data_IF_389502600045
#
_entry.id   IF_389502600045
#
_cell.length_a   1.000
_cell.length_b   1.000
_cell.length_c   1.000
_cell.angle_alpha   90.00
_cell.angle_beta   90.00
_cell.angle_gamma   90.00
#
_symmetry.space_group_name_H-M   'P 1'
#
loop_
_entity.id
_entity.type
_entity.pdbx_description
1 polymer ?
#
# COMPACT_ATOMS: atom_id res chain seq x y z
N UNK A 1 26.45 -4.00 2.84
CA UNK A 1 27.06 -3.97 3.67
C UNK A 1 26.87 -5.86 4.05
N UNK A 2 27.59 -6.59 4.43
CA UNK A 2 27.28 -8.28 4.82
C UNK A 2 26.53 -7.92 6.20
N UNK A 3 25.41 -8.37 6.20
CA UNK A 3 25.10 -9.02 7.96
C UNK A 3 25.19 -9.52 8.97
N UNK A 4 26.42 -10.46 8.55
CA UNK A 4 27.07 -11.33 9.12
C UNK A 4 28.67 -10.58 8.90
N UNK A 5 29.02 -10.11 9.88
CA UNK A 5 30.30 -9.69 10.11
C UNK A 5 31.24 -10.89 11.19
N UNK A 6 32.39 -11.24 11.19
CA UNK A 6 33.89 -12.00 11.67
C UNK A 6 33.46 -12.38 12.92
N UNK A 7 33.55 -12.82 13.65
CA UNK A 7 33.45 -13.56 14.83
C UNK A 7 35.23 -13.02 16.03
N UNK A 8 35.14 -12.32 16.73
CA UNK A 8 36.68 -12.63 17.56
C UNK A 8 35.77 -12.35 18.93
N UNK A 9 36.20 -12.83 19.96
CA UNK A 9 36.21 -13.59 21.19
C UNK A 9 35.92 -12.19 22.38
N UNK A 10 34.91 -11.59 23.01
CA UNK A 10 34.76 -10.78 23.51
C UNK A 10 34.54 -9.25 23.53
N UNK A 11 33.18 -9.41 22.08
CA UNK A 11 32.56 -8.03 22.00
C UNK A 11 31.12 -8.11 22.87
N UNK A 12 30.62 -6.97 23.46
CA UNK A 12 29.46 -6.72 23.90
C UNK A 12 28.50 -6.90 22.62
N UNK A 13 28.59 -6.74 21.34
CA UNK A 13 28.08 -7.35 20.38
C UNK A 13 27.28 -8.55 19.91
N UNK A 14 28.28 -9.48 20.21
CA UNK A 14 27.87 -11.04 20.50
C UNK A 14 26.44 -11.28 21.23
N UNK A 15 26.50 -11.19 21.95
CA UNK A 15 25.16 -11.39 22.73
C UNK A 15 24.04 -10.07 22.63
N UNK A 16 23.76 -9.50 21.85
CA UNK A 16 22.74 -8.79 21.73
C UNK A 16 21.68 -9.67 21.79
N UNK A 17 20.77 -9.32 22.20
CA UNK A 17 19.23 -9.83 22.03
C UNK A 17 18.40 -8.79 21.30
N UNK A 18 17.65 -9.24 20.65
CA UNK A 18 16.50 -8.77 19.27
C UNK A 18 15.06 -9.31 20.07
N UNK A 19 13.99 -8.23 19.79
CA UNK A 19 12.60 -9.01 20.01
C UNK A 19 12.36 -10.13 18.71
N UNK A 20 11.23 -11.07 19.48
CA UNK A 20 10.58 -11.64 18.46
C UNK A 20 10.16 -10.75 16.95
N UNK A 21 9.12 -9.72 17.24
CA UNK A 21 8.99 -8.88 15.80
C UNK A 21 10.44 -8.19 15.25
N UNK A 22 11.66 -8.05 15.44
CA UNK A 22 12.77 -8.01 14.77
C UNK A 22 13.46 -9.04 13.82
N UNK A 23 13.11 -10.04 14.98
CA UNK A 23 13.92 -11.37 14.09
C UNK A 23 12.81 -11.67 12.83
N UNK A 24 11.94 -11.88 12.97
CA UNK A 24 10.94 -11.79 11.82
C UNK A 24 11.20 -11.25 10.96
N UNK A 25 11.22 -9.91 11.11
CA UNK A 25 10.91 -8.88 9.80
C UNK A 25 12.23 -8.66 9.33
N UNK A 26 13.64 -8.49 9.98
CA UNK A 26 15.11 -8.77 9.33
C UNK A 26 15.28 -9.56 8.65
N UNK A 27 15.02 -11.07 9.28
CA UNK A 27 15.28 -12.07 8.43
C UNK A 27 14.77 -13.12 8.08
N UNK A 28 13.29 -12.42 7.65
CA UNK A 28 12.33 -12.51 6.83
C UNK A 28 11.79 -14.10 7.66
N UNK A 29 11.83 -14.17 9.14
CA UNK A 29 11.54 -15.50 9.52
C UNK A 29 9.55 -15.89 10.05
N UNK A 30 9.73 -16.84 9.94
CA UNK A 30 8.03 -17.35 10.56
C UNK A 30 8.25 -17.22 12.15
N UNK A 31 7.01 -17.43 12.33
CA UNK A 31 6.91 -18.05 14.24
C UNK A 31 7.13 -19.83 14.63
N UNK A 32 7.19 -20.60 13.34
CA UNK A 32 7.48 -21.99 13.04
C UNK A 32 9.04 -21.99 12.88
N UNK A 33 9.48 -20.79 12.12
CA UNK A 33 11.04 -21.26 12.03
C UNK A 33 11.88 -20.87 13.52
N UNK A 34 11.19 -20.21 14.28
CA UNK A 34 11.73 -20.24 15.72
C UNK A 34 11.00 -20.83 17.24
N UNK A 35 9.71 -21.30 16.68
CA UNK A 35 9.10 -21.96 17.91
C UNK A 35 8.85 -23.04 17.63
N UNK A 36 8.80 -23.98 16.10
CA UNK A 36 8.95 -25.43 15.93
C UNK A 36 10.21 -26.34 15.17
N UNK A 37 10.74 -25.33 14.30
CA UNK A 37 11.81 -25.69 13.82
C UNK A 37 13.25 -26.23 14.71
N UNK A 38 13.92 -27.73 14.55
CA UNK A 38 14.77 -28.23 15.60
C UNK A 38 15.84 -27.72 15.67
N UNK A 39 16.25 -27.24 16.47
CA UNK A 39 16.12 -27.00 17.71
C UNK A 39 15.50 -25.95 17.59
N UNK A 40 14.07 -25.86 18.97
CA UNK A 40 13.72 -24.51 19.28
C UNK A 40 14.07 -23.56 19.60
N UNK A 41 14.25 -22.62 19.21
CA UNK A 41 14.91 -21.43 19.47
C UNK A 41 14.44 -20.94 20.81
N UNK A 42 15.49 -20.81 22.39
CA UNK A 42 15.04 -19.93 23.54
C UNK A 42 15.34 -18.62 23.43
N UNK A 43 14.58 -18.34 24.39
CA UNK A 43 14.07 -17.12 24.69
C UNK A 43 14.30 -16.67 25.96
N UNK A 44 14.25 -15.12 26.41
CA UNK A 44 13.85 -14.49 27.49
C UNK A 44 12.92 -14.01 27.68
N UNK A 45 12.00 -14.04 28.20
CA UNK A 45 10.58 -13.10 28.61
C UNK A 45 10.92 -11.59 29.25
N UNK A 46 10.20 -10.59 29.31
CA UNK A 46 10.29 -9.39 29.67
C UNK A 46 8.95 -8.91 29.73
N UNK A 47 8.62 -7.93 30.24
CA UNK A 47 7.49 -7.03 30.31
C UNK A 47 7.78 -6.20 28.98
N UNK A 48 6.52 -5.80 28.29
CA UNK A 48 6.57 -4.70 27.32
C UNK A 48 6.72 -4.00 27.93
N UNK A 49 7.70 -2.59 27.28
CA UNK A 49 8.32 -1.63 27.54
C UNK A 49 6.99 -0.85 27.28
N UNK A 50 6.41 -0.36 26.20
CA UNK A 50 5.33 0.20 26.11
C UNK A 50 4.22 0.19 26.65
N UNK A 51 3.80 -0.78 27.52
CA UNK A 51 2.36 -0.91 28.34
C UNK A 51 2.81 -2.65 28.86
N UNK A 52 3.27 -2.46 30.11
CA UNK A 52 3.15 -3.35 30.90
C UNK A 52 1.73 -4.17 31.40
N UNK A 53 1.00 -4.03 31.02
CA UNK A 53 0.20 -4.65 30.86
C UNK A 53 -0.53 -4.96 29.23
N UNK A 54 0.46 -5.37 28.23
CA UNK A 54 0.15 -5.87 27.23
C UNK A 54 1.26 -7.38 27.40
N UNK A 55 1.25 -8.33 26.91
CA UNK A 55 1.70 -9.63 26.86
C UNK A 55 3.50 -8.98 26.67
N UNK A 56 3.93 -10.27 27.40
CA UNK A 56 5.47 -10.31 27.92
C UNK A 56 5.67 -10.55 26.41
N UNK A 57 7.19 -9.38 25.95
CA UNK A 57 8.39 -9.47 24.68
C UNK A 57 9.12 -10.64 25.23
N UNK A 58 9.08 -11.55 23.99
CA UNK A 58 10.20 -12.30 23.91
C UNK A 58 11.68 -11.99 23.43
N UNK A 59 12.50 -12.89 23.72
CA UNK A 59 13.92 -11.13 23.34
C UNK A 59 14.79 -12.90 23.23
N UNK A 60 15.17 -12.88 22.16
CA UNK A 60 15.68 -13.79 21.40
C UNK A 60 17.70 -13.47 21.06
N UNK A 61 18.58 -14.21 20.97
CA UNK A 61 19.94 -14.00 21.23
C UNK A 61 20.18 -13.69 19.36
N UNK A 62 20.58 -12.66 19.24
CA UNK A 62 20.60 -12.42 17.57
C UNK A 62 21.88 -13.36 16.87
N UNK A 63 22.70 -13.74 17.17
CA UNK A 63 23.35 -14.66 16.74
C UNK A 63 22.80 -16.12 16.21
N UNK A 64 21.87 -16.64 17.25
CA UNK A 64 21.14 -17.55 17.11
C UNK A 64 19.96 -17.65 15.49
N UNK A 65 19.36 -16.42 16.06
CA UNK A 65 18.48 -16.14 14.25
C UNK A 65 18.80 -15.81 13.55
N UNK A 66 20.65 -15.44 13.86
CA UNK A 66 21.08 -15.44 12.06
C UNK A 66 21.23 -16.50 11.65
N UNK A 67 21.89 -17.53 11.90
CA UNK A 67 22.03 -19.19 12.10
C UNK A 67 21.18 -19.82 11.31
N UNK A 68 20.07 -19.71 12.22
CA UNK A 68 18.46 -20.45 11.70
C UNK A 68 18.27 -19.20 10.25
N UNK A 69 18.80 -18.42 9.85
CA UNK A 69 18.22 -17.45 8.68
C UNK A 69 19.06 -18.20 7.82
N UNK A 70 20.31 -18.72 7.98
CA UNK A 70 20.98 -19.40 7.18
C UNK A 70 20.64 -20.60 6.62
N UNK A 71 19.91 -21.09 8.17
CA UNK A 71 19.20 -22.30 7.64
C UNK A 71 17.69 -22.46 6.79
N UNK A 72 17.12 -21.31 6.81
CA UNK A 72 16.01 -21.25 6.24
C UNK A 72 16.23 -20.63 4.65
N UNK A 73 17.12 -19.76 4.41
CA UNK A 73 17.53 -18.87 3.12
C UNK A 73 18.54 -19.51 2.11
N UNK A 74 19.14 -20.19 2.77
CA UNK A 74 20.61 -21.18 2.61
C UNK A 74 21.50 -19.67 2.09
N UNK A 75 21.53 -18.48 1.90
CA UNK A 75 22.43 -17.46 1.87
C UNK A 75 21.91 -15.91 2.27
N UNK A 76 22.55 -15.37 2.84
CA UNK A 76 22.28 -14.31 2.90
C UNK A 76 21.62 -13.07 1.76
N UNK A 77 22.78 -13.41 0.82
CA UNK A 77 21.84 -12.74 -0.85
C UNK A 77 20.82 -13.27 -1.11
N UNK A 78 20.23 -14.34 -0.58
CA UNK A 78 18.66 -15.11 -0.94
C UNK A 78 17.84 -14.17 0.15
N UNK A 79 18.11 -13.57 1.38
CA UNK A 79 17.53 -13.43 1.82
C UNK A 79 17.36 -11.68 1.74
N UNK A 80 18.55 -10.82 0.98
CA UNK A 80 18.55 -9.62 0.36
C UNK A 80 17.62 -9.57 -0.79
N UNK A 81 17.67 -10.74 -1.65
CA UNK A 81 16.77 -10.39 -3.00
C UNK A 81 15.34 -10.73 -2.71
N UNK A 82 15.11 -12.00 -1.67
CA UNK A 82 13.53 -11.28 -1.27
C UNK A 82 13.17 -10.21 -0.54
N UNK A 83 13.94 -9.76 -0.06
CA UNK A 83 13.73 -8.19 0.98
C UNK A 83 13.66 -7.54 -0.13
N UNK A 84 14.54 -7.19 -1.50
CA UNK A 84 14.01 -6.43 -2.32
C UNK A 84 12.70 -6.72 -3.31
N UNK A 85 12.37 -8.02 -3.41
CA UNK A 85 10.92 -8.32 -4.28
C UNK A 85 10.27 -8.06 -3.50
N UNK A 86 9.91 -8.26 -2.21
CA UNK A 86 9.03 -7.52 -1.48
C UNK A 86 8.82 -6.11 -1.40
N UNK A 87 9.84 -5.28 -1.52
CA UNK A 87 9.58 -3.90 -1.41
C UNK A 87 9.18 -3.58 -3.08
N UNK A 88 9.77 -3.94 -4.26
CA UNK A 88 9.44 -3.77 -5.27
C UNK A 88 8.08 -3.55 -5.49
N UNK A 89 7.03 -4.93 -5.03
CA UNK A 89 6.25 -5.37 -4.97
C UNK A 89 5.01 -4.36 -4.24
N UNK A 90 5.99 -4.42 -2.97
CA UNK A 90 5.04 -2.88 -2.47
C UNK A 90 4.70 -1.69 -3.13
N UNK A 91 6.05 -1.11 -3.57
CA UNK A 91 5.82 0.01 -4.85
C UNK A 91 5.02 -0.22 -6.04
N UNK A 92 5.03 -0.98 -6.82
CA UNK A 92 4.36 -1.51 -7.56
C UNK A 92 2.42 -1.16 -7.07
N UNK A 93 2.36 -2.54 -5.98
CA UNK A 93 0.47 -1.63 -5.57
C UNK A 93 0.55 -0.51 -5.22
N UNK A 94 1.13 0.17 -4.59
CA UNK A 94 1.19 1.35 -3.97
C UNK A 94 1.03 2.58 -5.45
N UNK A 95 2.33 2.37 -6.64
CA UNK A 95 1.64 2.82 -7.33
C UNK A 95 0.15 2.59 -8.46
N UNK A 96 0.04 1.34 -8.31
CA UNK A 96 -1.67 0.82 -9.03
C UNK A 96 -2.60 1.34 -8.17
N UNK A 97 -2.56 1.45 -6.83
CA UNK A 97 -3.41 2.14 -6.00
C UNK A 97 -3.51 3.67 -6.42
N UNK A 98 -2.55 4.36 -6.70
CA UNK A 98 -2.33 5.88 -7.27
C UNK A 98 -3.12 5.82 -8.06
N UNK A 99 -2.74 5.24 -9.42
CA UNK A 99 -3.11 5.44 -10.40
C UNK A 99 -4.85 5.48 -10.05
N UNK A 100 -5.31 4.25 -9.88
CA UNK A 100 -6.52 3.90 -9.35
C UNK A 100 -7.29 4.72 -8.72
N UNK A 101 -6.63 5.99 -7.87
CA UNK A 101 -7.38 6.77 -7.15
C UNK A 101 -7.49 8.29 -7.80
N UNK A 102 -6.41 8.48 -8.75
CA UNK A 102 -6.46 9.33 -9.31
C UNK A 102 -7.55 9.10 -10.86
N UNK A 103 -7.44 7.80 -11.00
CA UNK A 103 -8.73 7.82 -12.95
C UNK A 103 -10.17 8.21 -12.30
N UNK A 104 -10.50 7.35 -11.06
CA UNK A 104 -11.63 7.85 -10.02
C UNK A 104 -12.08 9.60 -9.95
N UNK A 105 -11.13 10.27 -9.77
CA UNK A 105 -10.96 11.61 -9.21
C UNK A 105 -11.32 12.59 -10.59
N UNK A 106 -11.12 11.94 -11.71
CA UNK A 106 -10.73 12.48 -13.20
C UNK A 106 -12.15 11.90 -13.77
N UNK A 107 -12.98 10.89 -13.65
CA UNK A 107 -13.91 10.20 -14.04
C UNK A 107 -15.02 11.27 -13.26
N UNK A 108 -14.81 11.93 -11.95
CA UNK A 108 -15.86 12.67 -11.80
C UNK A 108 -15.85 14.20 -11.68
N UNK A 109 -14.54 14.42 -12.32
CA UNK A 109 -14.06 15.45 -12.79
C UNK A 109 -14.31 15.58 -14.40
N UNK A 110 -15.55 15.47 -14.86
CA UNK A 110 -15.71 15.49 -16.50
C UNK A 110 -15.66 16.67 -16.92
N UNK A 111 -14.45 17.06 -17.46
CA UNK A 111 -14.22 18.58 -18.01
C UNK A 111 -15.24 18.54 -19.26
N UNK A 112 -15.94 17.49 -19.65
CA UNK A 112 -16.72 17.28 -21.22
C UNK A 112 -18.22 17.79 -21.06
N UNK A 113 -18.38 18.07 -19.14
CA UNK A 113 -19.82 19.06 -18.79
C UNK A 113 -19.65 20.18 -19.31
N UNK A 114 -20.18 20.35 -20.36
CA UNK A 114 -20.14 22.36 -21.02
C UNK A 114 -20.34 23.41 -19.74
N UNK A 115 -19.42 24.16 -19.75
CA UNK A 115 -19.14 25.08 -18.76
C UNK A 115 -21.09 25.75 -18.59
N UNK A 116 -21.01 25.65 -17.56
CA UNK A 116 -22.12 26.48 -17.23
C UNK A 116 -22.44 27.86 -18.01
N UNK A 117 -23.50 28.02 -18.74
CA UNK A 117 -23.78 29.48 -19.39
C UNK A 117 -24.75 29.74 -19.38
N UNK A 118 -25.27 31.31 -19.79
CA UNK A 118 -26.76 31.35 -19.87
C UNK A 118 -26.89 31.15 -21.07
N UNK A 119 -27.84 30.67 -21.48
CA UNK A 119 -28.42 29.83 -23.08
C UNK A 119 -29.17 31.40 -23.27
N UNK A 120 -28.29 31.72 -24.68
CA UNK A 120 -28.84 32.62 -25.67
C UNK A 120 -29.54 31.90 -26.77
N UNK A 121 -30.76 31.86 -26.94
CA UNK A 121 -31.59 31.50 -27.80
C UNK A 121 -31.99 32.43 -29.19
N UNK A 122 -31.69 31.30 -30.43
CA UNK A 122 -31.34 31.57 -31.91
C UNK A 122 -33.16 32.29 -32.33
N UNK A 123 -33.44 32.33 -33.43
CA UNK A 123 -34.96 32.03 -34.11
C UNK A 123 -35.75 30.98 -33.96
N UNK A 124 -36.91 31.05 -33.63
CA UNK A 124 -38.14 29.95 -33.09
C UNK A 124 -38.67 29.63 -34.59
N UNK A 125 -38.70 28.00 -34.81
CA UNK A 125 -38.91 27.46 -35.73
C UNK A 125 -40.48 27.07 -35.04
N UNK A 126 -41.48 26.82 -35.92
CA UNK A 126 -42.63 26.98 -35.87
C UNK A 126 -43.22 25.39 -35.83
N UNK A 127 -43.75 24.36 -35.35
CA UNK A 127 -44.20 23.05 -36.09
C UNK A 127 -45.75 23.10 -36.25
N UNK A 128 -46.20 23.18 -37.37
CA UNK A 128 -47.85 22.82 -37.25
C UNK A 128 -48.58 21.56 -36.83
N UNK A 129 -48.07 20.65 -37.09
CA UNK A 129 -48.55 19.42 -36.65
C UNK A 129 -48.99 19.17 -35.18
N UNK A 130 -47.84 20.01 -34.06
CA UNK A 130 -47.91 19.55 -32.82
C UNK A 130 -48.54 21.33 -32.24
N UNK A 131 -48.48 22.34 -33.06
CA UNK A 131 -48.53 23.55 -32.43
C UNK A 131 -47.58 24.08 -31.69
N UNK A 132 -46.47 23.68 -31.64
CA UNK A 132 -45.38 24.49 -30.96
C UNK A 132 -44.40 24.63 -31.24
N UNK A 133 -43.48 25.29 -30.36
CA UNK A 133 -42.45 26.33 -30.85
C UNK A 133 -40.93 25.73 -30.51
N UNK A 134 -40.14 25.20 -31.26
CA UNK A 134 -39.15 24.86 -30.76
C UNK A 134 -37.96 26.36 -31.09
N UNK A 135 -36.92 26.08 -30.27
CA UNK A 135 -35.15 27.10 -30.16
C UNK A 135 -34.40 26.34 -29.56
N UNK A 136 -33.13 26.79 -30.57
CA UNK A 136 -32.12 26.02 -30.02
C UNK A 136 -30.68 27.38 -29.44
N UNK A 137 -30.22 26.70 -28.45
CA UNK A 137 -29.26 27.34 -27.46
C UNK A 137 -28.10 28.22 -28.95
N UNK A 138 -27.57 29.11 -29.68
CA UNK A 138 -26.55 29.28 -30.10
C UNK A 138 -25.15 29.11 -29.72
N UNK A 139 -25.23 28.81 -28.52
CA UNK A 139 -23.86 28.30 -27.48
C UNK A 139 -23.11 27.19 -27.31
N UNK A 140 -24.46 26.01 -27.33
CA UNK A 140 -24.63 25.15 -26.77
C UNK A 140 -25.28 23.92 -27.51
N UNK A 141 -25.63 22.47 -27.70
CA UNK A 141 -26.27 21.84 -28.30
C UNK A 141 -27.74 22.07 -27.70
N UNK A 142 -28.25 22.54 -26.67
CA UNK A 142 -29.67 22.53 -25.99
C UNK A 142 -30.90 22.93 -27.03
N UNK A 143 -31.78 22.30 -26.44
CA UNK A 143 -32.76 22.79 -27.43
C UNK A 143 -34.37 22.56 -26.54
N UNK A 144 -34.95 23.72 -26.83
CA UNK A 144 -35.98 23.68 -25.76
C UNK A 144 -37.24 24.03 -26.93
N UNK A 145 -38.41 23.60 -26.32
CA UNK A 145 -39.71 23.16 -27.38
C UNK A 145 -40.59 24.26 -26.27
N UNK A 146 -41.51 24.55 -26.46
CA UNK A 146 -43.00 25.42 -25.76
C UNK A 146 -44.02 25.96 -26.59
N UNK A 147 -45.13 25.90 -25.95
CA UNK A 147 -46.14 26.98 -26.44
C UNK A 147 -46.40 28.27 -26.00
N UNK A 148 -46.95 28.70 -26.87
CA UNK A 148 -47.40 30.43 -27.24
C UNK A 148 -48.53 30.63 -26.55
N UNK A 149 -49.25 30.92 -25.74
CA UNK A 149 -50.75 31.46 -25.76
C UNK A 149 -50.86 33.00 -26.42
#
# INVERSE_FOLDING_TARGET
>A
MPILRQILCRDLEEHKLITKTEALNMYLLRDYDLDKREPPLKYITRKNPHNVRWGEMKLYLQLQIEERALEVWGSEEQIEEERQRRKEKKKKYNKHLKELRMSMRSSLYDRTSVAAHVHEFGPETYNKEEDTYSRNCLTCSYAETFEKM
#
